data_IF_111756936616
#
_entry.id   IF_111756936616
#
_cell.length_a   1.000
_cell.length_b   1.000
_cell.length_c   1.000
_cell.angle_alpha   90.00
_cell.angle_beta   90.00
_cell.angle_gamma   90.00
#
_symmetry.space_group_name_H-M   'P 1'
#
loop_
_entity.id
_entity.type
_entity.pdbx_description
1 polymer ?
#
# COMPACT_ATOMS: atom_id res chain seq x y z
N UNK A 1 -18.95 18.56 1.43
CA UNK A 1 -20.34 17.93 1.57
C UNK A 1 -20.83 16.52 2.15
N UNK A 2 -19.85 15.59 1.59
CA UNK A 2 -19.77 14.38 2.10
C UNK A 2 -20.41 13.94 3.79
N UNK A 3 -19.03 14.28 4.25
CA UNK A 3 -19.67 14.22 5.57
C UNK A 3 -20.94 15.18 6.08
N UNK A 4 -21.04 16.08 5.70
CA UNK A 4 -22.24 17.30 5.85
C UNK A 4 -23.52 16.24 5.92
N UNK A 5 -23.55 15.85 4.89
CA UNK A 5 -25.19 15.08 4.55
C UNK A 5 -24.72 13.84 5.30
N UNK A 6 -23.77 13.11 5.81
CA UNK A 6 -23.99 12.11 6.54
C UNK A 6 -23.99 12.53 7.87
N UNK A 7 -23.85 13.31 8.46
CA UNK A 7 -24.32 14.53 9.75
C UNK A 7 -25.57 14.41 9.87
N UNK A 8 -26.45 15.21 8.40
CA UNK A 8 -28.02 15.70 8.69
C UNK A 8 -28.06 13.92 8.55
N UNK A 9 -27.74 13.15 8.08
CA UNK A 9 -28.48 11.54 7.91
C UNK A 9 -28.61 10.93 9.05
N UNK A 10 -27.37 11.16 9.49
CA UNK A 10 -27.29 10.74 10.93
C UNK A 10 -28.55 11.27 12.20
N UNK A 11 -28.56 12.37 12.18
CA UNK A 11 -29.73 13.15 13.34
C UNK A 11 -30.66 12.84 12.82
N UNK A 12 -31.03 12.63 11.10
CA UNK A 12 -32.38 12.58 10.84
C UNK A 12 -32.79 10.53 11.08
N UNK A 13 -31.99 9.82 11.27
CA UNK A 13 -32.42 8.84 11.44
C UNK A 13 -32.32 8.48 12.96
N UNK A 14 -31.88 9.51 13.94
CA UNK A 14 -32.10 9.06 15.19
C UNK A 14 -33.30 9.39 15.95
N UNK A 15 -34.36 10.92 15.06
CA UNK A 15 -35.19 11.02 14.94
C UNK A 15 -36.25 10.28 14.32
N UNK A 16 -36.05 9.82 13.54
CA UNK A 16 -36.72 8.73 12.85
C UNK A 16 -37.40 7.66 14.00
N UNK A 17 -36.01 6.93 13.98
CA UNK A 17 -36.18 5.63 15.43
C UNK A 17 -36.76 6.31 16.68
N UNK A 18 -36.24 7.44 17.33
CA UNK A 18 -37.26 7.89 18.37
C UNK A 18 -38.99 7.75 18.03
N UNK A 19 -39.19 8.34 17.29
CA UNK A 19 -40.48 8.74 16.64
C UNK A 19 -41.19 7.03 16.34
N UNK A 20 -40.43 6.42 15.88
CA UNK A 20 -41.05 5.06 16.17
C UNK A 20 -40.95 4.52 17.25
N UNK A 21 -40.37 4.84 18.38
CA UNK A 21 -40.41 4.41 19.82
C UNK A 21 -39.29 2.89 19.88
N UNK A 22 -38.55 3.16 18.78
CA UNK A 22 -37.41 2.29 18.82
C UNK A 22 -36.06 2.89 19.54
N UNK A 23 -35.29 1.87 20.06
CA UNK A 23 -33.84 2.20 20.62
C UNK A 23 -32.59 2.26 19.30
N UNK A 24 -31.97 3.10 19.07
CA UNK A 24 -30.77 3.25 18.47
C UNK A 24 -29.38 3.56 18.87
N UNK A 25 -28.44 2.79 18.52
CA UNK A 25 -27.22 3.12 19.32
C UNK A 25 -26.34 2.65 17.87
N UNK A 26 -25.65 4.12 17.88
CA UNK A 26 -24.39 4.49 16.31
C UNK A 26 -23.50 4.87 16.90
N UNK A 27 -21.85 3.71 16.41
CA UNK A 27 -20.99 3.90 16.27
C UNK A 27 -20.46 4.78 15.47
N UNK A 28 -20.05 6.08 15.49
CA UNK A 28 -19.51 6.79 14.47
C UNK A 28 -17.54 6.56 14.59
N UNK A 29 -17.52 6.07 13.52
CA UNK A 29 -15.74 5.85 13.35
C UNK A 29 -15.20 6.58 12.44
N UNK A 30 -14.17 7.21 12.98
CA UNK A 30 -13.01 8.08 11.81
C UNK A 30 -11.93 7.43 11.50
N UNK A 31 -10.64 8.08 10.57
CA UNK A 31 -9.42 7.40 11.29
C UNK A 31 -9.16 7.33 12.38
N UNK A 32 -9.00 8.54 13.23
CA UNK A 32 -8.88 8.35 14.57
C UNK A 32 -9.96 9.15 15.56
N UNK A 33 -10.62 9.11 16.94
CA UNK A 33 -11.23 9.17 17.87
C UNK A 33 -11.49 11.06 18.06
N UNK A 34 -10.13 11.39 17.42
CA UNK A 34 -10.38 13.83 17.41
C UNK A 34 -11.05 13.51 16.15
N UNK A 35 -10.62 13.04 15.00
CA UNK A 35 -11.18 13.47 13.30
C UNK A 35 -12.95 13.05 14.07
N UNK A 36 -13.61 12.02 14.57
CA UNK A 36 -15.01 11.68 14.81
C UNK A 36 -15.52 12.45 15.35
N UNK A 37 -14.52 13.32 16.90
CA UNK A 37 -15.67 13.87 17.95
C UNK A 37 -16.20 15.19 17.16
N UNK A 38 -15.72 16.16 16.51
CA UNK A 38 -16.20 17.27 16.06
C UNK A 38 -17.44 16.83 14.97
N UNK A 39 -17.72 15.77 14.17
CA UNK A 39 -18.63 14.82 13.72
C UNK A 39 -19.65 14.97 14.79
N UNK A 40 -19.32 13.90 16.18
CA UNK A 40 -20.62 13.56 17.04
C UNK A 40 -21.00 15.31 17.50
N UNK A 41 -20.43 16.50 17.84
CA UNK A 41 -20.75 17.42 18.13
C UNK A 41 -21.44 18.18 17.09
N UNK A 42 -21.16 18.28 15.93
CA UNK A 42 -22.21 18.68 14.74
C UNK A 42 -23.69 18.41 14.95
N UNK A 43 -23.48 17.01 15.08
CA UNK A 43 -25.37 15.83 15.26
C UNK A 43 -25.94 16.37 16.24
N UNK A 44 -25.08 16.36 17.59
CA UNK A 44 -25.74 16.45 18.77
C UNK A 44 -26.20 18.41 18.53
N UNK A 45 -25.59 18.81 17.61
CA UNK A 45 -26.13 20.81 17.70
C UNK A 45 -27.73 20.36 16.53
N UNK A 46 -27.08 19.82 15.36
CA UNK A 46 -28.09 19.98 14.65
C UNK A 46 -29.77 19.25 15.84
N UNK A 47 -29.45 18.41 16.24
CA UNK A 47 -30.23 17.71 17.04
C UNK A 47 -31.12 18.74 17.94
N UNK A 48 -30.53 19.47 18.80
CA UNK A 48 -30.64 20.64 19.57
C UNK A 48 -31.11 21.71 18.81
N UNK A 49 -30.82 22.30 17.74
CA UNK A 49 -31.61 22.98 16.60
C UNK A 49 -33.21 23.15 16.99
N UNK A 50 -33.70 24.12 17.18
CA UNK A 50 -35.34 24.94 17.41
C UNK A 50 -36.31 23.89 15.57
N UNK A 51 -35.50 23.84 14.63
CA UNK A 51 -36.02 23.39 13.32
C UNK A 51 -35.92 21.78 13.28
N UNK A 52 -34.97 21.12 14.22
CA UNK A 52 -35.22 19.87 14.75
C UNK A 52 -36.00 19.42 15.45
N UNK A 53 -36.30 20.01 16.42
CA UNK A 53 -37.48 19.96 17.47
C UNK A 53 -38.75 20.00 16.71
N UNK A 54 -38.82 21.11 16.10
CA UNK A 54 -39.89 20.97 15.08
C UNK A 54 -40.50 20.19 14.92
N UNK A 55 -39.04 18.95 14.00
CA UNK A 55 -39.80 18.13 12.83
C UNK A 55 -39.62 16.60 13.96
N UNK A 56 -38.83 16.72 14.95
CA UNK A 56 -38.51 15.88 15.72
C UNK A 56 -39.04 15.58 17.26
N UNK A 57 -40.16 16.46 17.76
CA UNK A 57 -40.94 16.48 19.20
C UNK A 57 -40.06 16.12 19.99
N UNK A 58 -40.40 14.37 19.87
CA UNK A 58 -40.10 13.58 20.97
C UNK A 58 -38.09 13.14 21.13
N UNK A 59 -37.19 13.79 20.46
CA UNK A 59 -36.21 13.63 20.56
C UNK A 59 -35.89 14.87 21.79
N UNK A 60 -34.88 14.56 22.84
CA UNK A 60 -34.04 15.63 23.86
C UNK A 60 -32.97 14.90 24.08
N UNK A 61 -32.00 15.49 24.18
CA UNK A 61 -30.74 15.37 24.74
C UNK A 61 -30.98 15.12 25.97
N UNK A 62 -30.58 13.36 26.94
CA UNK A 62 -30.41 13.32 28.17
C UNK A 62 -29.41 14.26 28.98
N UNK A 63 -29.67 14.83 29.55
CA UNK A 63 -28.53 15.30 30.90
C UNK A 63 -28.06 14.25 31.47
N UNK A 64 -26.61 15.06 31.58
CA UNK A 64 -25.65 14.73 32.45
C UNK A 64 -25.15 12.95 31.34
N UNK A 65 -25.87 13.02 30.28
CA UNK A 65 -25.09 12.08 29.55
C UNK A 65 -25.02 12.90 27.88
N UNK A 66 -23.45 13.84 28.19
CA UNK A 66 -23.46 14.95 27.24
C UNK A 66 -22.18 14.82 26.79
N UNK A 67 -20.90 13.99 26.72
CA UNK A 67 -19.83 14.34 26.48
C UNK A 67 -19.67 14.17 24.90
N UNK A 68 -18.40 14.73 24.24
CA UNK A 68 -18.62 14.91 22.60
C UNK A 68 -18.28 13.80 22.10
N UNK A 69 -17.61 12.37 23.21
CA UNK A 69 -16.98 11.26 22.56
C UNK A 69 -18.84 10.24 22.70
N UNK A 70 -19.43 10.31 23.83
CA UNK A 70 -20.55 9.68 23.63
C UNK A 70 -21.73 10.55 24.68
N UNK A 71 -23.10 10.43 23.76
CA UNK A 71 -23.95 10.82 24.42
C UNK A 71 -25.18 10.32 24.29
N UNK A 72 -26.45 10.48 24.60
CA UNK A 72 -27.66 9.96 24.43
C UNK A 72 -28.84 11.19 24.48
N UNK A 73 -29.69 10.35 23.45
CA UNK A 73 -31.25 11.36 23.61
C UNK A 73 -31.74 10.61 25.15
N UNK A 74 -32.56 11.49 25.72
CA UNK A 74 -33.47 10.94 27.03
C UNK A 74 -34.74 10.18 26.49
N UNK A 75 -34.73 9.09 26.84
CA UNK A 75 -35.27 7.66 26.21
C UNK A 75 -36.58 7.77 27.12
N UNK A 76 -36.51 8.26 28.33
CA UNK A 76 -37.75 8.11 29.23
C UNK A 76 -38.62 9.39 28.48
N UNK A 77 -38.29 10.42 28.39
CA UNK A 77 -38.82 11.43 27.43
C UNK A 77 -39.63 10.70 26.32
N UNK A 78 -38.81 10.31 25.58
CA UNK A 78 -39.07 9.51 23.99
C UNK A 78 -39.82 8.53 24.31
N UNK A 79 -40.68 7.76 25.51
CA UNK A 79 -41.26 6.93 25.74
C UNK A 79 -40.59 5.27 25.26
N UNK A 80 -38.90 5.28 25.25
CA UNK A 80 -38.69 4.61 24.63
C UNK A 80 -37.80 3.51 25.82
N UNK A 81 -38.51 1.94 25.85
CA UNK A 81 -37.49 1.11 26.80
C UNK A 81 -36.97 0.58 26.69
N UNK A 82 -35.56 0.87 27.66
CA UNK A 82 -34.52 0.62 27.64
C UNK A 82 -33.71 -0.23 28.76
N UNK A 83 -33.19 -1.47 28.46
CA UNK A 83 -32.42 -1.96 28.99
C UNK A 83 -30.63 -1.67 29.46
N UNK A 84 -30.49 -0.80 31.05
CA UNK A 84 -29.56 -0.87 31.14
C UNK A 84 -29.01 0.99 31.43
N UNK A 85 -28.48 1.12 32.18
CA UNK A 85 -27.83 2.48 32.30
C UNK A 85 -26.50 3.18 31.33
N UNK A 86 -25.57 2.48 30.64
CA UNK A 86 -24.91 2.66 29.68
C UNK A 86 -24.84 3.27 28.38
N UNK A 87 -25.93 3.18 27.94
CA UNK A 87 -26.38 3.10 26.29
C UNK A 87 -25.96 4.03 25.81
N UNK A 88 -25.37 4.29 24.95
CA UNK A 88 -25.23 5.71 24.39
C UNK A 88 -26.06 5.57 22.89
N UNK A 89 -26.53 6.81 22.55
CA UNK A 89 -27.38 7.14 21.74
C UNK A 89 -26.29 6.99 20.00
N UNK A 90 -25.27 8.10 20.84
CA UNK A 90 -23.96 7.92 19.40
C UNK A 90 -22.59 8.49 20.16
N UNK A 91 -21.98 7.14 20.04
CA UNK A 91 -20.20 7.11 20.50
C UNK A 91 -20.07 7.20 19.21
N UNK A 92 -18.87 8.64 19.39
CA UNK A 92 -17.68 8.63 18.77
C UNK A 92 -16.43 7.71 18.61
N UNK A 93 -15.60 6.80 18.10
CA UNK A 93 -14.69 6.26 17.79
C UNK A 93 -13.26 6.67 16.78
N UNK A 94 -12.41 6.08 16.91
CA UNK A 94 -10.98 5.76 15.67
C UNK A 94 -11.37 4.45 15.21
N UNK A 95 -11.31 4.49 14.14
CA UNK A 95 -11.20 2.95 13.02
C UNK A 95 -10.15 2.28 13.63
N UNK A 96 -9.06 2.54 14.06
CA UNK A 96 -7.77 2.30 14.78
C UNK A 96 -7.64 2.08 16.81
N UNK A 97 -8.86 2.60 17.23
CA UNK A 97 -9.60 2.78 18.23
C UNK A 97 -9.77 1.19 19.12
N UNK A 98 -9.61 1.04 20.17
CA UNK A 98 -10.43 -0.08 21.02
C UNK A 98 -11.95 0.40 21.11
N UNK A 99 -12.52 -0.24 21.12
CA UNK A 99 -14.19 0.30 20.64
C UNK A 99 -14.63 -1.40 21.26
N UNK A 100 -13.91 -2.14 22.35
CA UNK A 100 -14.62 -3.05 23.07
C UNK A 100 -15.96 -2.95 24.08
N UNK A 101 -16.79 -4.01 24.08
CA UNK A 101 -17.53 -4.25 25.01
C UNK A 101 -19.05 -3.61 24.48
N UNK A 102 -19.12 -2.49 23.37
CA UNK A 102 -20.59 -1.96 22.61
C UNK A 102 -21.17 -2.40 22.02
N UNK A 103 -21.91 -2.59 21.41
CA UNK A 103 -22.71 -3.16 20.26
C UNK A 103 -23.71 -1.87 20.02
N UNK A 104 -23.79 -1.87 18.03
CA UNK A 104 -24.17 -1.15 17.48
C UNK A 104 -25.62 -1.69 16.67
N UNK A 105 -26.32 -0.59 15.94
CA UNK A 105 -27.37 -1.07 15.34
C UNK A 105 -27.07 -0.03 13.81
N UNK A 106 -26.19 0.22 14.16
CA UNK A 106 -25.33 1.85 12.72
C UNK A 106 -24.48 1.52 12.97
N UNK A 107 -23.35 1.13 12.13
CA UNK A 107 -21.68 1.54 12.15
C UNK A 107 -21.41 2.71 11.27
N UNK A 108 -21.31 3.73 11.30
CA UNK A 108 -20.30 4.54 10.15
C UNK A 108 -19.04 4.82 10.21
N UNK A 109 -18.54 4.63 9.04
CA UNK A 109 -17.30 4.80 8.90
C UNK A 109 -17.07 5.92 8.19
N UNK A 110 -16.59 7.17 8.43
CA UNK A 110 -16.41 8.39 7.85
C UNK A 110 -15.23 8.33 7.48
N UNK A 111 -14.38 8.64 6.70
CA UNK A 111 -13.25 9.01 6.49
C UNK A 111 -12.11 8.38 6.71
N UNK A 112 -12.14 6.82 6.80
CA UNK A 112 -11.50 5.96 7.45
C UNK A 112 -9.71 6.00 7.44
N UNK A 113 -9.75 6.63 5.82
CA UNK A 113 -7.96 6.98 5.47
C UNK A 113 -7.68 8.58 6.13
N UNK A 114 -6.71 8.64 7.05
CA UNK A 114 -5.77 9.90 6.84
C UNK A 114 -5.34 10.53 5.63
N UNK A 115 -4.32 9.78 5.03
CA UNK A 115 -3.89 10.50 4.24
C UNK A 115 -2.73 9.38 2.89
N UNK A 116 -2.48 10.02 1.91
CA UNK A 116 -1.85 9.06 0.73
C UNK A 116 -0.67 8.36 1.57
N UNK A 117 0.18 9.21 2.39
CA UNK A 117 1.12 9.09 2.67
C UNK A 117 1.09 7.65 3.58
N UNK A 118 -0.06 7.86 4.93
CA UNK A 118 0.01 7.28 5.92
C UNK A 118 -0.76 5.56 5.10
N UNK A 119 -1.59 5.30 4.00
CA UNK A 119 -2.07 3.97 3.92
C UNK A 119 -0.97 3.60 3.10
N UNK A 120 -0.32 4.19 2.18
CA UNK A 120 1.09 3.31 1.91
C UNK A 120 2.06 2.72 2.76
N UNK A 121 1.92 2.72 4.10
CA UNK A 121 2.07 1.62 5.07
C UNK A 121 1.51 0.15 5.06
N UNK A 122 1.50 -1.31 4.65
CA UNK A 122 1.15 -2.33 4.82
C UNK A 122 0.56 -2.77 6.20
N UNK A 123 1.56 -2.21 7.16
CA UNK A 123 1.04 -2.60 8.56
C UNK A 123 -0.44 -2.30 8.83
N UNK A 124 -0.30 -0.69 8.14
CA UNK A 124 -1.44 0.56 8.66
C UNK A 124 -2.93 -0.28 8.04
N UNK A 125 -2.41 -0.80 6.43
CA UNK A 125 -3.77 -1.29 6.02
C UNK A 125 -4.21 -2.77 6.48
N UNK A 126 -3.70 -3.11 7.50
CA UNK A 126 -3.47 -4.60 7.78
C UNK A 126 -3.98 -4.65 9.30
N UNK A 127 -3.39 -3.27 9.80
CA UNK A 127 -4.12 -3.04 11.06
C UNK A 127 -5.61 -2.56 11.08
N UNK A 128 -6.16 -1.83 10.42
CA UNK A 128 -7.23 -1.44 9.77
C UNK A 128 -8.27 -2.33 9.01
N UNK A 129 -7.93 -3.29 8.69
CA UNK A 129 -8.60 -4.53 8.16
C UNK A 129 -8.94 -5.44 9.23
N UNK A 130 -8.08 -5.62 10.33
CA UNK A 130 -7.71 -6.36 11.53
C UNK A 130 -8.88 -5.65 12.62
N UNK A 131 -8.84 -4.21 12.65
CA UNK A 131 -9.67 -3.78 13.43
C UNK A 131 -11.46 -3.74 12.97
N UNK A 132 -11.28 -3.65 11.71
CA UNK A 132 -12.80 -3.90 11.17
C UNK A 132 -13.50 -5.36 11.21
N UNK A 133 -12.61 -6.17 10.83
CA UNK A 133 -13.14 -7.58 10.68
C UNK A 133 -13.42 -8.47 12.59
N UNK A 134 -12.62 -7.91 13.27
CA UNK A 134 -12.26 -8.43 14.41
C UNK A 134 -13.22 -7.37 15.80
N UNK A 135 -12.55 -6.41 15.57
CA UNK A 135 -13.25 -5.49 16.31
C UNK A 135 -14.85 -4.93 16.10
N UNK A 136 -14.81 -4.00 14.85
CA UNK A 136 -15.99 -3.46 14.54
C UNK A 136 -17.48 -3.99 14.24
N UNK A 137 -16.65 -5.29 13.01
CA UNK A 137 -17.93 -5.85 12.26
C UNK A 137 -18.65 -6.91 14.20
N UNK A 138 -17.98 -7.69 14.58
CA UNK A 138 -18.90 -8.26 15.40
C UNK A 138 -19.75 -7.33 16.73
N UNK A 139 -19.34 -6.09 16.88
CA UNK A 139 -20.52 -5.22 17.90
C UNK A 139 -21.87 -5.07 16.98
N UNK A 140 -22.31 -4.85 15.98
CA UNK A 140 -23.23 -4.64 14.84
C UNK A 140 -24.09 -5.70 15.14
N UNK A 141 -25.43 -5.67 15.71
CA UNK A 141 -26.46 -6.27 15.94
C UNK A 141 -27.07 -6.80 14.63
N UNK A 142 -27.20 -8.38 15.12
CA UNK A 142 -28.36 -8.90 13.84
C UNK A 142 -28.97 -8.08 13.33
N UNK A 143 -29.27 -8.06 12.01
CA UNK A 143 -29.72 -6.70 11.21
C UNK A 143 -29.61 -5.15 11.49
N UNK A 144 -28.27 -5.36 12.10
CA UNK A 144 -27.83 -3.65 11.93
C UNK A 144 -27.13 -3.49 10.47
N UNK A 145 -26.57 -2.32 10.31
CA UNK A 145 -26.25 -1.74 9.42
C UNK A 145 -24.78 -1.28 9.63
N UNK A 146 -24.23 -0.81 8.52
CA UNK A 146 -22.75 0.20 7.75
C UNK A 146 -22.86 0.86 7.14
N UNK A 147 -22.55 1.96 7.38
CA UNK A 147 -22.09 3.07 6.47
C UNK A 147 -20.76 3.31 6.47
N UNK A 148 -19.91 3.08 5.05
CA UNK A 148 -18.61 3.57 5.02
C UNK A 148 -18.79 4.88 3.84
N UNK A 149 -17.71 6.15 4.18
CA UNK A 149 -18.01 7.21 3.24
C UNK A 149 -16.65 7.23 3.53
N UNK A 150 -15.43 7.65 2.20
CA UNK A 150 -14.35 8.20 2.20
C UNK A 150 -13.99 8.06 0.55
N UNK A 151 -12.82 8.34 0.61
CA UNK A 151 -12.01 8.36 -0.60
C UNK A 151 -11.32 7.51 -0.55
N UNK A 152 -10.87 7.17 -1.99
CA UNK A 152 -9.82 5.73 -2.45
C UNK A 152 -8.34 6.52 -2.10
N UNK A 153 -7.76 5.94 -1.48
CA UNK A 153 -6.35 6.30 -1.46
C UNK A 153 -5.23 5.88 -2.13
N UNK A 154 -5.68 3.84 -1.75
CA UNK A 154 -4.40 3.19 -2.32
C UNK A 154 -5.61 2.06 -2.79
N UNK A 155 -4.87 1.52 -4.09
CA UNK A 155 -5.44 0.27 -4.67
C UNK A 155 -5.60 -1.10 -3.55
N UNK A 156 -5.03 -1.20 -2.73
CA UNK A 156 -5.56 -2.34 -1.23
C UNK A 156 -5.74 -1.73 -0.61
N UNK A 157 -6.36 -0.54 -0.20
CA UNK A 157 -6.89 0.31 0.69
C UNK A 157 -8.33 -0.86 1.51
N UNK A 158 -8.74 -0.62 3.03
CA UNK A 158 -9.37 -1.02 3.64
C UNK A 158 -11.14 -0.80 2.34
N UNK A 159 -11.41 0.09 1.46
CA UNK A 159 -12.59 -0.35 0.43
C UNK A 159 -12.37 -1.68 0.02
N UNK A 160 -11.10 -1.87 -1.16
CA UNK A 160 -10.88 -2.69 -1.99
C UNK A 160 -10.86 -3.63 -1.02
N UNK A 161 -10.20 -3.64 -0.21
CA UNK A 161 -9.95 -5.36 1.00
C UNK A 161 -11.33 -6.15 1.42
N UNK A 162 -11.77 -4.94 1.64
CA UNK A 162 -13.28 -5.15 2.67
C UNK A 162 -14.02 -5.44 2.56
N UNK A 163 -14.84 -3.96 1.67
CA UNK A 163 -16.00 -3.44 1.62
C UNK A 163 -16.34 -4.04 0.15
N UNK A 164 -15.73 -3.75 -0.97
CA UNK A 164 -16.30 -4.01 -2.31
C UNK A 164 -16.23 -5.65 -2.67
N UNK A 165 -15.51 -6.01 -2.10
CA UNK A 165 -15.46 -7.72 -2.68
C UNK A 165 -16.67 -8.27 -1.36
N UNK A 166 -17.15 -7.75 -0.42
CA UNK A 166 -17.94 -8.13 0.05
C UNK A 166 -19.63 -7.94 -0.58
N UNK A 167 -20.25 -9.12 -1.12
CA UNK A 167 -21.51 -8.92 -1.39
C UNK A 167 -22.91 -8.03 -0.72
N UNK A 168 -22.93 -8.17 0.22
CA UNK A 168 -23.63 -7.45 1.49
C UNK A 168 -23.50 -5.58 1.26
N UNK A 169 -22.84 -5.21 1.01
CA UNK A 169 -22.19 -3.91 0.33
C UNK A 169 -22.34 -3.31 -0.76
N UNK A 170 -23.59 -2.37 -0.50
CA UNK A 170 -24.16 -1.68 -2.09
C UNK A 170 -22.88 -0.60 -1.84
N UNK A 171 -21.97 -0.62 -3.13
CA UNK A 171 -21.57 0.44 -3.90
C UNK A 171 -21.90 1.40 -4.11
N UNK A 172 -21.35 2.75 -3.99
CA UNK A 172 -22.11 4.55 -4.79
C UNK A 172 -20.73 4.95 -5.24
N UNK A 173 -20.15 4.95 -6.13
CA UNK A 173 -18.80 5.15 -6.35
C UNK A 173 -19.02 6.56 -7.63
N UNK A 174 -18.76 7.79 -7.34
CA UNK A 174 -19.13 8.80 -7.96
C UNK A 174 -17.33 9.35 -8.20
N UNK A 175 -17.29 10.02 -9.78
CA UNK A 175 -16.31 10.61 -10.52
C UNK A 175 -17.04 11.90 -10.36
N UNK A 176 -15.72 12.88 -10.44
CA UNK A 176 -15.87 14.35 -10.11
C UNK A 176 -15.94 14.86 -11.92
N UNK A 177 -15.16 13.94 -12.91
CA UNK A 177 -14.92 13.94 -14.38
C UNK A 177 -15.41 12.76 -14.72
N UNK A 178 -16.69 13.25 -16.12
CA UNK A 178 -16.74 12.18 -16.86
C UNK A 178 -16.91 12.89 -18.28
N UNK A 179 -17.12 12.29 -19.13
CA UNK A 179 -16.94 11.99 -20.40
C UNK A 179 -18.56 11.79 -21.24
N UNK A 180 -19.00 12.93 -21.38
CA UNK A 180 -20.22 12.33 -22.89
C UNK A 180 -20.39 11.58 -24.04
N UNK A 181 -21.43 11.02 -24.53
CA UNK A 181 -21.29 10.34 -25.63
C UNK A 181 -20.72 11.19 -26.68
N UNK A 182 -19.96 12.29 -26.64
CA UNK A 182 -19.51 12.77 -27.85
C UNK A 182 -18.28 13.26 -27.30
N UNK A 183 -17.90 12.40 -26.45
CA UNK A 183 -16.72 12.98 -25.72
C UNK A 183 -15.76 14.05 -24.98
N UNK A 184 -16.88 14.94 -24.73
CA UNK A 184 -16.77 16.14 -23.90
C UNK A 184 -16.71 15.90 -22.16
N UNK A 185 -15.95 16.26 -22.13
CA UNK A 185 -15.90 16.41 -20.44
C UNK A 185 -16.86 16.76 -19.67
N UNK A 186 -17.37 16.26 -18.60
CA UNK A 186 -18.86 16.77 -17.83
C UNK A 186 -18.38 16.54 -16.53
N UNK A 187 -18.55 17.79 -15.56
CA UNK A 187 -18.49 17.84 -13.96
C UNK A 187 -19.97 17.29 -13.49
N UNK A 188 -19.29 16.18 -12.54
CA UNK A 188 -20.47 15.98 -11.67
C UNK A 188 -21.02 17.03 -10.66
N UNK A 189 -20.79 18.18 -10.24
CA UNK A 189 -21.01 19.26 -9.11
C UNK A 189 -20.19 20.57 -10.41
N UNK A 190 -21.26 21.07 -11.36
CA UNK A 190 -20.45 22.09 -11.96
C UNK A 190 -20.47 23.78 -11.12
N UNK A 191 -21.31 23.27 -10.36
CA UNK A 191 -21.52 24.71 -9.70
C UNK A 191 -20.73 24.90 -8.41
N UNK A 192 -19.74 23.52 -8.22
CA UNK A 192 -18.45 24.01 -7.41
C UNK A 192 -17.43 23.69 -7.99
N UNK A 193 -17.53 22.65 -8.75
CA UNK A 193 -16.43 22.74 -9.61
C UNK A 193 -16.21 22.37 -11.16
N UNK A 194 -15.62 23.66 -11.41
CA UNK A 194 -16.38 23.62 -13.11
C UNK A 194 -15.19 22.62 -13.81
N UNK A 195 -15.56 22.29 -15.35
CA UNK A 195 -14.56 21.45 -15.91
C UNK A 195 -13.32 22.02 -16.04
N UNK A 196 -12.89 23.23 -16.46
CA UNK A 196 -11.86 23.87 -16.70
C UNK A 196 -10.56 23.69 -15.30
N UNK A 197 -11.41 23.84 -14.27
CA UNK A 197 -10.45 23.51 -12.58
C UNK A 197 -10.26 22.54 -12.76
N UNK A 198 -10.89 21.14 -13.05
CA UNK A 198 -11.28 19.84 -13.10
C UNK A 198 -10.22 19.56 -13.94
N UNK A 199 -10.07 20.06 -15.10
CA UNK A 199 -8.88 19.49 -15.82
C UNK A 199 -7.52 20.39 -15.21
N UNK A 200 -7.92 21.18 -14.57
CA UNK A 200 -6.32 21.92 -14.69
C UNK A 200 -6.02 21.14 -13.31
N UNK A 201 -6.42 20.56 -12.58
CA UNK A 201 -6.34 20.05 -11.98
C UNK A 201 -5.64 18.34 -11.84
N UNK A 202 -6.33 18.17 -12.91
CA UNK A 202 -5.77 16.86 -13.80
C UNK A 202 -4.83 16.94 -14.02
N UNK A 203 -4.12 17.87 -14.43
CA UNK A 203 -2.84 18.88 -15.64
C UNK A 203 -1.92 18.73 -14.53
N UNK A 204 -2.32 19.43 -13.41
CA UNK A 204 -1.35 19.82 -12.21
C UNK A 204 -0.82 18.65 -11.79
N UNK A 205 -1.62 17.83 -11.10
CA UNK A 205 -1.17 16.51 -10.36
C UNK A 205 -2.06 15.19 -11.14
N UNK A 206 -1.75 15.03 -12.08
CA UNK A 206 -2.76 13.92 -12.77
C UNK A 206 -3.01 12.64 -11.46
N UNK A 207 -1.76 12.09 -11.14
CA UNK A 207 -1.86 11.34 -9.80
C UNK A 207 -3.03 11.59 -8.19
N UNK A 208 -2.57 12.63 -8.02
CA UNK A 208 -3.63 13.04 -6.81
C UNK A 208 -5.09 13.00 -7.70
N UNK A 209 -5.05 13.69 -8.51
CA UNK A 209 -6.46 13.45 -9.53
C UNK A 209 -7.06 12.29 -9.39
N UNK A 210 -6.39 10.99 -9.88
CA UNK A 210 -7.14 10.16 -9.88
C UNK A 210 -7.54 8.95 -9.15
N UNK A 211 -6.98 9.25 -7.40
CA UNK A 211 -7.85 8.83 -6.23
C UNK A 211 -8.96 10.41 -5.52
N UNK A 212 -8.61 11.33 -5.42
CA UNK A 212 -9.14 12.52 -5.00
C UNK A 212 -10.72 12.80 -5.35
N UNK A 213 -10.73 12.89 -6.81
CA UNK A 213 -11.45 13.53 -7.83
C UNK A 213 -12.30 12.20 -8.06
N UNK A 214 -11.31 10.89 -8.76
CA UNK A 214 -11.87 10.30 -9.87
C UNK A 214 -12.18 8.96 -8.76
N UNK A 215 -11.89 8.55 -7.39
CA UNK A 215 -11.94 7.30 -6.99
C UNK A 215 -11.04 6.28 -7.36
N UNK A 216 -10.50 6.63 -8.03
CA UNK A 216 -9.35 5.38 -8.73
C UNK A 216 -8.32 5.50 -8.30
N UNK A 217 -7.71 5.00 -7.23
CA UNK A 217 -6.29 4.72 -6.65
C UNK A 217 -5.20 4.24 -7.58
N UNK A 218 -4.70 5.30 -8.67
CA UNK A 218 -3.13 4.58 -9.12
C UNK A 218 -2.34 4.64 -8.25
N UNK A 219 -1.85 3.56 -8.15
CA UNK A 219 -0.15 3.66 -7.52
C UNK A 219 0.44 4.81 -8.08
N UNK A 220 1.09 5.42 -7.19
CA UNK A 220 1.96 6.65 -7.60
C UNK A 220 2.47 6.45 -9.05
N UNK A 221 2.43 6.87 -10.16
CA UNK A 221 2.01 6.79 -11.57
C UNK A 221 1.41 5.84 -12.67
N UNK A 222 1.39 5.77 -13.49
CA UNK A 222 1.94 5.11 -14.83
C UNK A 222 2.72 3.49 -14.69
N UNK A 223 3.29 3.36 -13.31
CA UNK A 223 3.66 2.38 -12.84
C UNK A 223 3.18 0.95 -12.95
N UNK A 224 1.98 1.26 -13.79
CA UNK A 224 1.33 -0.61 -13.56
C UNK A 224 1.95 -1.08 -14.92
N UNK A 225 2.87 -1.70 -14.37
CA UNK A 225 3.65 -2.81 -15.47
C UNK A 225 2.39 -3.95 -16.32
N UNK A 226 2.43 -3.58 -17.36
CA UNK A 226 1.70 -4.51 -17.79
C UNK A 226 2.24 -6.00 -17.76
N UNK A 227 1.61 -7.03 -17.16
CA UNK A 227 2.43 -8.54 -17.50
C UNK A 227 2.97 -8.53 -18.17
N UNK A 228 2.36 -8.48 -19.66
CA UNK A 228 2.80 -8.72 -20.72
C UNK A 228 4.26 -8.22 -21.28
N UNK A 229 4.65 -7.43 -20.25
CA UNK A 229 5.62 -6.73 -20.23
C UNK A 229 7.33 -7.20 -20.22
N UNK A 230 6.67 -8.83 -18.95
CA UNK A 230 7.30 -9.44 -18.49
C UNK A 230 7.64 -10.59 -19.62
N UNK A 231 8.78 -10.51 -20.16
CA UNK A 231 9.01 -11.63 -21.66
C UNK A 231 10.14 -12.50 -21.07
N UNK A 232 8.82 -13.60 -20.64
CA UNK A 232 9.83 -15.25 -20.91
C UNK A 232 10.83 -15.75 -21.78
N UNK A 233 12.51 -16.00 -21.90
CA UNK A 233 13.10 -16.01 -23.06
C UNK A 233 14.03 -17.27 -22.79
N UNK A 234 14.68 -17.68 -23.58
CA UNK A 234 15.97 -18.25 -23.44
C UNK A 234 17.14 -17.11 -23.61
N UNK A 235 17.84 -17.74 -22.47
CA UNK A 235 19.28 -16.52 -21.28
C UNK A 235 20.40 -17.16 -22.67
N UNK A 236 21.02 -15.65 -23.19
CA UNK A 236 22.26 -16.32 -23.63
C UNK A 236 23.31 -16.54 -22.86
N UNK A 237 24.60 -17.22 -23.38
CA UNK A 237 25.84 -18.13 -22.39
C UNK A 237 26.66 -16.53 -22.39
N UNK A 238 26.83 -15.56 -22.65
CA UNK A 238 27.98 -14.99 -22.98
C UNK A 238 27.27 -13.36 -23.28
N UNK A 239 28.24 -12.58 -22.19
CA UNK A 239 27.55 -11.16 -22.21
C UNK A 239 28.19 -9.90 -22.29
N UNK A 240 28.55 -8.99 -22.62
CA UNK A 240 29.23 -7.86 -22.16
C UNK A 240 29.59 -7.28 -21.07
N UNK A 241 28.38 -7.97 -19.92
CA UNK A 241 28.60 -7.16 -18.41
C UNK A 241 27.61 -8.41 -18.40
N UNK A 242 28.45 -8.80 -16.79
CA UNK A 242 27.27 -9.91 -16.16
C UNK A 242 27.37 -9.05 -14.17
N UNK A 243 26.00 -9.26 -13.71
CA UNK A 243 26.36 -8.45 -12.61
C UNK A 243 25.43 -8.77 -12.03
N UNK A 244 25.35 -9.08 -10.54
CA UNK A 244 24.60 -9.42 -9.39
C UNK A 244 23.71 -8.16 -8.44
N UNK A 245 22.54 -7.65 -8.82
CA UNK A 245 22.41 -6.62 -7.72
C UNK A 245 21.71 -7.26 -6.60
N UNK A 246 22.04 -6.52 -5.18
CA UNK A 246 21.78 -7.16 -4.32
C UNK A 246 21.07 -6.09 -3.35
N UNK A 247 20.32 -6.62 -2.72
CA UNK A 247 19.47 -5.90 -1.63
C UNK A 247 19.15 -6.66 -0.31
N UNK A 248 19.91 -6.13 0.69
CA UNK A 248 20.51 -6.36 2.19
C UNK A 248 19.04 -6.19 3.18
N UNK A 249 18.49 -7.20 3.94
CA UNK A 249 17.87 -7.32 5.16
C UNK A 249 18.88 -7.07 6.35
N UNK A 250 18.16 -6.08 6.93
CA UNK A 250 19.15 -5.20 8.31
C UNK A 250 19.08 -5.94 9.61
N UNK A 251 17.96 -7.36 9.94
CA UNK A 251 18.26 -8.27 10.91
C UNK A 251 17.81 -9.20 10.94
N UNK A 252 18.46 -10.50 11.83
CA UNK A 252 18.03 -11.82 11.71
C UNK A 252 16.36 -11.80 12.67
N UNK A 253 15.65 -11.18 12.76
CA UNK A 253 14.20 -11.77 13.27
C UNK A 253 13.53 -11.50 12.11
N UNK A 254 12.58 -12.79 12.61
CA UNK A 254 11.11 -13.35 11.45
C UNK A 254 10.31 -12.41 10.75
N UNK A 255 10.07 -11.45 11.50
CA UNK A 255 9.62 -10.31 10.72
C UNK A 255 10.37 -8.92 9.93
N UNK A 256 12.15 -9.39 9.78
CA UNK A 256 12.60 -8.71 9.33
C UNK A 256 12.67 -8.78 7.49
N UNK A 257 13.13 -8.09 6.09
CA UNK A 257 12.85 -8.11 5.21
C UNK A 257 13.52 -8.72 4.73
N UNK A 258 13.73 -9.26 3.38
CA UNK A 258 14.54 -10.34 2.90
C UNK A 258 15.87 -9.60 2.25
N UNK A 259 16.75 -10.60 2.32
CA UNK A 259 18.24 -10.31 1.62
C UNK A 259 17.40 -10.90 0.28
N UNK A 260 17.75 -9.92 -0.83
CA UNK A 260 17.60 -10.29 -2.23
C UNK A 260 18.78 -10.65 -3.31
N UNK A 261 19.15 -11.10 -4.43
CA UNK A 261 19.76 -11.58 -5.22
C UNK A 261 18.93 -11.49 -6.33
N UNK A 262 19.75 -10.67 -7.59
CA UNK A 262 18.80 -10.68 -8.97
C UNK A 262 20.06 -10.76 -9.39
N UNK A 263 20.48 -11.93 -10.12
CA UNK A 263 21.78 -12.35 -11.39
C UNK A 263 21.31 -11.82 -12.68
N UNK A 264 22.15 -11.08 -13.49
CA UNK A 264 21.70 -10.99 -15.00
C UNK A 264 22.99 -10.57 -15.42
N UNK A 265 22.70 -10.22 -17.10
CA UNK A 265 23.65 -9.95 -17.90
C UNK A 265 22.98 -8.67 -18.75
N UNK A 266 24.09 -8.27 -19.53
CA UNK A 266 23.77 -7.23 -20.83
C UNK A 266 24.79 -7.64 -22.37
N UNK A 267 24.01 -7.93 -22.61
CA UNK A 267 24.80 -8.57 -24.38
C UNK A 267 24.10 -6.75 -25.36
N UNK A 268 24.95 -6.62 -25.69
CA UNK A 268 24.32 -5.00 -26.59
C UNK A 268 23.34 -4.36 -26.22
N UNK A 269 22.15 -4.23 -26.88
CA UNK A 269 21.52 -3.01 -25.57
C UNK A 269 20.04 -3.95 -25.12
N UNK A 270 20.29 -5.55 -25.14
CA UNK A 270 19.29 -5.97 -24.41
C UNK A 270 20.02 -6.47 -23.06
N UNK A 271 18.88 -6.97 -22.30
CA UNK A 271 19.46 -7.48 -20.84
C UNK A 271 18.41 -8.71 -20.42
N UNK A 272 18.87 -9.46 -20.03
CA UNK A 272 18.64 -10.97 -19.18
C UNK A 272 18.72 -11.16 -18.07
N UNK A 273 17.38 -11.26 -17.60
CA UNK A 273 17.29 -11.50 -16.00
C UNK A 273 17.42 -12.84 -15.91
N UNK A 274 18.72 -13.75 -15.27
CA UNK A 274 18.82 -15.28 -15.17
C UNK A 274 18.15 -15.62 -14.28
N UNK A 275 18.60 -15.24 -12.65
CA UNK A 275 18.35 -15.69 -11.62
C UNK A 275 17.59 -14.82 -10.69
N UNK A 276 16.68 -15.33 -9.64
CA UNK A 276 16.15 -14.65 -9.09
C UNK A 276 16.10 -15.65 -7.56
N UNK A 277 16.81 -14.79 -6.53
CA UNK A 277 16.39 -15.57 -4.67
C UNK A 277 16.07 -14.31 -3.98
N UNK A 278 15.46 -14.83 -3.22
CA UNK A 278 15.17 -14.16 -1.24
C UNK A 278 15.41 -15.19 -0.53
N UNK A 279 16.16 -14.33 0.23
CA UNK A 279 15.77 -15.59 1.61
C UNK A 279 15.71 -14.65 3.27
N UNK A 280 15.01 -14.89 4.06
CA UNK A 280 15.09 -14.08 5.10
C UNK A 280 15.85 -14.99 6.56
N UNK A 281 16.13 -14.10 7.74
CA UNK A 281 16.56 -14.80 8.67
C UNK A 281 18.22 -15.83 9.07
N UNK A 282 18.94 -15.64 7.91
CA UNK A 282 20.18 -16.20 7.90
C UNK A 282 21.43 -15.32 8.22
N UNK A 283 22.41 -15.73 8.72
CA UNK A 283 23.39 -15.03 8.92
C UNK A 283 24.34 -14.95 7.52
N UNK A 284 25.10 -13.70 7.61
CA UNK A 284 26.24 -13.01 6.44
C UNK A 284 26.43 -14.28 5.58
N UNK A 285 27.43 -15.28 6.35
CA UNK A 285 27.86 -16.27 6.44
C UNK A 285 27.08 -17.27 5.27
N UNK A 286 26.09 -17.72 5.60
CA UNK A 286 24.96 -18.53 4.59
C UNK A 286 24.36 -17.66 3.17
N UNK A 287 24.38 -15.96 3.70
CA UNK A 287 24.02 -15.35 2.55
C UNK A 287 24.78 -15.62 1.15
N UNK A 288 26.54 -15.40 1.73
CA UNK A 288 27.55 -15.80 1.01
C UNK A 288 27.42 -16.99 0.43
N UNK A 289 26.91 -18.03 1.20
CA UNK A 289 27.09 -19.55 0.48
C UNK A 289 26.19 -19.57 -0.58
N UNK A 290 24.84 -18.76 -0.22
CA UNK A 290 23.78 -18.69 -1.48
C UNK A 290 23.83 -18.27 -2.91
N UNK A 291 25.12 -16.82 -1.92
CA UNK A 291 25.31 -16.27 -3.76
C UNK A 291 26.41 -17.03 -4.30
N UNK A 292 27.35 -17.71 -3.52
CA UNK A 292 28.20 -18.08 -4.32
C UNK A 292 27.51 -19.65 -5.28
N UNK A 293 26.79 -20.43 -4.43
CA UNK A 293 25.60 -21.27 -5.18
C UNK A 293 25.06 -20.81 -6.39
N UNK A 294 24.64 -20.27 -6.33
CA UNK A 294 23.37 -19.63 -7.62
C UNK A 294 24.84 -19.18 -8.39
N UNK A 295 25.86 -18.82 -8.58
CA UNK A 295 27.00 -18.55 -9.15
C UNK A 295 27.78 -19.53 -10.24
N UNK A 296 28.03 -20.44 -9.02
CA UNK A 296 28.20 -21.81 -9.16
C UNK A 296 27.26 -22.34 -10.58
N UNK A 297 26.12 -22.50 -10.01
CA UNK A 297 25.16 -22.85 -11.59
C UNK A 297 25.28 -21.88 -12.36
N UNK A 298 26.18 -20.68 -12.95
CA UNK A 298 25.33 -20.17 -13.92
C UNK A 298 27.32 -19.95 -14.17
N UNK A 299 28.38 -20.99 -13.81
CA UNK A 299 29.41 -21.35 -14.37
C UNK A 299 30.39 -20.30 -14.04
N UNK A 300 29.95 -19.40 -13.17
CA UNK A 300 30.78 -17.78 -13.04
C UNK A 300 31.97 -18.50 -11.82
N UNK A 301 31.29 -19.78 -10.44
CA UNK A 301 32.51 -19.93 -10.03
C UNK A 301 32.53 -21.34 -10.09
N UNK A 302 32.85 -21.87 -9.53
CA UNK A 302 33.49 -23.48 -9.20
C UNK A 302 33.62 -24.14 -8.04
N UNK A 303 32.90 -25.24 -7.94
CA UNK A 303 32.72 -25.86 -6.39
C UNK A 303 33.42 -26.96 -6.21
N UNK A 304 33.98 -27.47 -5.60
CA UNK A 304 34.71 -28.79 -5.37
C UNK A 304 34.10 -29.73 -4.02
N UNK A 305 34.87 -30.81 -4.00
CA UNK A 305 34.30 -31.89 -3.69
C UNK A 305 33.72 -31.57 -2.08
N UNK A 306 34.58 -30.49 -1.67
CA UNK A 306 35.15 -29.86 0.16
C UNK A 306 34.12 -29.01 0.13
N UNK A 307 33.33 -28.74 -0.84
CA UNK A 307 32.87 -27.17 -0.81
C UNK A 307 33.50 -25.75 -0.70
N UNK A 308 34.60 -25.93 -1.04
CA UNK A 308 35.20 -24.80 -1.61
C UNK A 308 35.05 -24.10 -3.16
N UNK A 309 34.98 -22.59 -3.17
CA UNK A 309 34.70 -22.11 -4.33
C UNK A 309 35.88 -21.65 -4.85
N UNK A 310 36.06 -21.47 -6.38
CA UNK A 310 36.78 -21.17 -7.01
C UNK A 310 36.50 -20.26 -8.23
N UNK A 311 37.28 -19.31 -8.92
CA UNK A 311 36.54 -18.58 -10.30
C UNK A 311 37.26 -19.17 -11.10
N UNK A 312 35.99 -18.60 -12.18
CA UNK A 312 36.20 -19.22 -13.46
C UNK A 312 36.84 -18.32 -14.52
N UNK A 313 36.71 -18.01 -15.59
CA UNK A 313 37.38 -16.98 -16.54
C UNK A 313 36.13 -15.94 -16.67
N UNK A 314 35.04 -16.27 -16.52
CA UNK A 314 33.65 -15.39 -16.18
C UNK A 314 33.93 -14.79 -14.88
N UNK A 315 33.98 -12.99 -15.65
CA UNK A 315 33.86 -12.24 -14.56
C UNK A 315 32.42 -11.91 -13.87
N UNK A 316 32.23 -10.91 -12.71
CA UNK A 316 30.69 -10.57 -12.03
C UNK A 316 30.87 -9.71 -11.25
N UNK A 317 30.35 -8.83 -11.54
CA UNK A 317 29.91 -7.91 -10.51
C UNK A 317 29.07 -8.24 -9.48
N UNK A 318 29.57 -7.83 -8.09
CA UNK A 318 28.42 -7.95 -6.89
C UNK A 318 27.89 -6.00 -6.57
N UNK A 319 26.77 -5.86 -6.97
CA UNK A 319 26.15 -4.70 -6.98
C UNK A 319 25.50 -4.33 -5.74
N UNK A 320 26.08 -3.69 -4.35
CA UNK A 320 25.56 -3.53 -3.38
C UNK A 320 25.34 -2.13 -2.82
N UNK A 321 23.97 -2.16 -2.18
CA UNK A 321 23.92 -0.42 -1.42
C UNK A 321 24.38 -0.33 -0.40
N UNK A 322 25.40 0.80 -0.23
CA UNK A 322 26.00 1.47 0.21
C UNK A 322 25.41 2.23 1.53
N UNK A 323 25.00 1.57 2.14
CA UNK A 323 24.05 2.53 3.53
C UNK A 323 24.36 2.16 4.73
N UNK A 324 24.60 2.67 6.06
CA UNK A 324 25.26 2.15 7.17
C UNK A 324 25.28 1.39 7.72
N UNK A 325 24.16 0.35 7.61
CA UNK A 325 24.42 -1.34 7.94
C UNK A 325 24.84 -2.09 7.33
N UNK A 326 24.33 -1.97 5.86
CA UNK A 326 25.03 -3.00 4.87
C UNK A 326 26.12 -2.88 4.19
N UNK A 327 26.74 -1.98 5.16
CA UNK A 327 28.71 -1.69 5.05
C UNK A 327 29.59 -2.59 5.90
N UNK A 328 28.45 -3.43 6.60
CA UNK A 328 29.07 -4.59 7.21
C UNK A 328 28.80 -5.72 6.32
N UNK A 329 28.09 -6.18 5.49
CA UNK A 329 27.83 -7.52 4.24
C UNK A 329 29.14 -7.12 3.49
N UNK A 330 29.31 -5.96 2.60
CA UNK A 330 30.14 -5.66 1.85
C UNK A 330 30.92 -5.61 2.24
N UNK A 331 31.69 -5.53 3.39
CA UNK A 331 33.28 -5.71 3.88
C UNK A 331 32.84 -7.15 4.34
N UNK A 332 32.12 -8.35 4.74
CA UNK A 332 32.17 -9.59 4.72
C UNK A 332 32.44 -10.28 3.44
N UNK A 333 31.54 -9.85 2.09
CA UNK A 333 31.94 -9.73 1.10
C UNK A 333 33.34 -9.66 0.76
N UNK A 334 33.98 -8.83 0.93
CA UNK A 334 35.27 -8.54 0.50
C UNK A 334 36.50 -9.43 1.29
N UNK A 335 36.22 -9.75 2.56
CA UNK A 335 36.86 -10.62 3.14
C UNK A 335 37.05 -11.83 3.31
N UNK A 336 36.01 -12.67 3.33
CA UNK A 336 35.44 -13.93 2.77
C UNK A 336 35.62 -14.03 1.30
N UNK A 337 35.39 -13.54 0.33
CA UNK A 337 35.11 -13.96 -0.84
C UNK A 337 36.51 -13.27 -1.98
N UNK A 338 36.81 -12.51 -1.84
CA UNK A 338 38.17 -11.41 -1.94
C UNK A 338 39.66 -12.06 -1.42
N UNK A 339 39.36 -11.77 -0.13
CA UNK A 339 40.95 -12.17 0.66
C UNK A 339 40.58 -13.53 1.17
N UNK A 340 39.90 -13.91 1.44
CA UNK A 340 40.07 -15.65 2.21
C UNK A 340 39.70 -16.77 1.04
N UNK A 341 38.94 -16.41 0.17
CA UNK A 341 38.86 -17.24 -0.78
C UNK A 341 39.19 -17.06 -2.58
N UNK A 342 39.43 -16.25 -2.49
CA UNK A 342 40.64 -15.62 -3.82
C UNK A 342 39.97 -15.61 -4.74
N UNK A 343 38.41 -15.33 -5.17
CA UNK A 343 37.53 -14.99 -5.76
C UNK A 343 38.07 -13.89 -6.63
N UNK A 344 38.94 -13.98 -7.14
CA UNK A 344 39.49 -12.23 -8.08
C UNK A 344 38.56 -12.18 -9.33
N UNK A 345 37.73 -13.03 -9.84
CA UNK A 345 36.74 -12.46 -10.89
C UNK A 345 35.42 -12.28 -10.58
N UNK A 346 35.15 -11.58 -9.05
CA UNK A 346 34.35 -11.23 -8.29
C UNK A 346 34.70 -9.58 -8.29
N UNK A 347 33.62 -8.54 -8.66
CA UNK A 347 33.85 -7.46 -8.32
C UNK A 347 32.76 -6.60 -7.44
N UNK A 348 33.46 -6.14 -6.15
CA UNK A 348 32.24 -5.37 -5.87
C UNK A 348 32.09 -4.34 -5.66
N UNK A 349 31.00 -3.72 -6.36
CA UNK A 349 30.93 -2.24 -6.73
C UNK A 349 29.27 -2.30 -5.74
N UNK A 350 30.34 -0.83 -4.71
CA UNK A 350 28.86 0.08 -3.66
C UNK A 350 28.67 0.84 -4.54
N UNK A 351 27.04 0.63 -4.48
CA UNK A 351 26.36 1.94 -5.25
C UNK A 351 25.78 3.00 -4.11
N UNK A 352 26.73 4.18 -3.71
CA UNK A 352 25.95 5.23 -2.68
C UNK A 352 24.75 5.15 -2.64
N UNK A 353 24.31 5.29 -1.56
CA UNK A 353 22.57 5.43 -1.56
C UNK A 353 21.70 6.64 -2.51
N UNK A 354 21.53 6.52 -3.18
CA UNK A 354 20.35 7.31 -4.04
C UNK A 354 19.87 8.52 -3.53
N UNK A 355 19.85 9.65 -3.11
CA UNK A 355 19.21 10.51 -2.84
C UNK A 355 18.09 10.81 -3.95
N UNK A 356 17.09 10.29 -3.66
CA UNK A 356 15.60 10.05 -4.39
C UNK A 356 15.03 8.92 -4.32
N UNK A 357 13.65 9.12 -4.38
CA UNK A 357 12.29 7.97 -4.58
C UNK A 357 13.06 6.79 -5.07
N UNK A 358 12.80 5.63 -4.49
CA UNK A 358 12.80 4.28 -5.20
C UNK A 358 12.01 3.85 -5.98
N UNK A 359 11.02 4.50 -6.19
CA UNK A 359 10.23 5.04 -7.64
C UNK A 359 10.63 5.60 -8.66
N UNK A 360 11.38 6.80 -8.42
CA UNK A 360 11.81 7.55 -9.23
C UNK A 360 13.42 6.34 -10.03
N UNK A 361 14.25 5.63 -9.05
CA UNK A 361 14.74 4.95 -9.76
C UNK A 361 14.05 3.43 -10.46
N UNK A 362 13.33 3.15 -10.12
CA UNK A 362 12.77 1.99 -11.12
C UNK A 362 12.21 2.64 -12.23
N UNK A 363 11.52 4.04 -12.17
CA UNK A 363 11.24 4.52 -13.66
C UNK A 363 12.10 4.65 -14.72
N UNK A 364 13.85 4.75 -14.11
CA UNK A 364 14.83 4.46 -15.34
C UNK A 364 14.57 3.50 -16.13
N UNK A 365 14.19 2.21 -15.15
CA UNK A 365 14.75 0.90 -15.88
C UNK A 365 12.95 0.40 -16.42
N UNK A 366 12.21 1.13 -16.34
CA UNK A 366 11.00 0.36 -17.05
C UNK A 366 10.72 0.68 -18.15
N UNK A 367 11.56 1.93 -19.17
CA UNK A 367 11.91 1.94 -20.88
C UNK A 367 12.40 0.64 -21.39
N UNK A 368 13.23 -0.04 -20.32
CA UNK A 368 13.85 -1.27 -21.16
C UNK A 368 12.65 -2.14 -21.26
N UNK A 369 11.98 -2.13 -20.56
CA UNK A 369 10.81 -3.66 -20.23
C UNK A 369 9.56 -3.04 -21.12
N UNK A 370 9.12 -1.81 -21.47
CA UNK A 370 8.31 -1.29 -22.23
C UNK A 370 8.61 -1.04 -23.88
N UNK A 371 10.06 -1.65 -24.01
CA UNK A 371 10.92 -1.75 -24.87
C UNK A 371 11.02 -2.54 -25.43
N UNK A 372 10.13 -3.68 -24.56
CA UNK A 372 11.09 -5.27 -24.62
C UNK A 372 12.42 -5.48 -24.64
N UNK A 373 13.11 -4.92 -24.03
CA UNK A 373 14.63 -5.23 -24.16
C UNK A 373 14.90 -6.22 -23.04
N UNK A 374 14.22 -6.20 -21.93
CA UNK A 374 14.53 -7.03 -20.93
C UNK A 374 13.86 -8.57 -21.40
N UNK A 375 14.64 -9.86 -20.99
CA UNK A 375 13.83 -11.04 -21.05
C UNK A 375 14.63 -11.90 -19.88
N UNK A 376 13.54 -12.16 -19.05
CA UNK A 376 13.44 -13.42 -18.22
C UNK A 376 13.42 -14.85 -18.66
N UNK A 377 14.84 -15.59 -17.81
CA UNK A 377 14.64 -17.02 -18.46
C UNK A 377 13.83 -17.97 -18.12
N UNK A 378 13.42 -18.01 -18.79
CA UNK A 378 11.89 -19.08 -19.08
C UNK A 378 11.97 -20.53 -18.38
N UNK A 379 13.21 -21.16 -17.83
CA UNK A 379 13.52 -21.94 -16.69
C UNK A 379 13.25 -21.79 -15.82
N UNK A 380 13.52 -20.72 -14.89
CA UNK A 380 13.42 -20.65 -13.37
C UNK A 380 12.25 -19.41 -13.61
N UNK A 381 11.65 -19.51 -11.58
CA UNK A 381 10.92 -18.94 -11.39
C UNK A 381 10.94 -17.46 -10.96
N UNK A 382 10.20 -16.83 -11.66
CA UNK A 382 10.27 -15.38 -10.99
C UNK A 382 8.60 -14.68 -10.19
N UNK A 383 7.95 -15.43 -9.71
CA UNK A 383 7.06 -15.00 -9.27
C UNK A 383 6.82 -14.04 -8.51
N UNK A 384 7.64 -14.47 -7.35
CA UNK A 384 7.74 -13.22 -6.18
C UNK A 384 8.39 -11.89 -6.71
N UNK A 385 9.36 -11.77 -7.84
CA UNK A 385 9.68 -10.43 -8.73
C UNK A 385 8.71 -9.72 -9.66
N UNK A 386 8.07 -11.21 -10.24
CA UNK A 386 6.78 -10.20 -10.90
C UNK A 386 5.58 -9.91 -10.02
N UNK A 387 5.39 -10.21 -8.67
CA UNK A 387 4.27 -9.84 -8.06
C UNK A 387 5.07 -8.36 -7.98
N UNK A 388 6.12 -8.18 -7.79
CA UNK A 388 6.40 -6.81 -6.65
C UNK A 388 7.08 -5.70 -7.98
N UNK A 389 7.56 -6.57 -9.34
CA UNK A 389 7.76 -5.16 -10.17
C UNK A 389 5.95 -5.38 -10.91
N UNK A 390 4.95 -5.89 -11.05
CA UNK A 390 3.48 -5.48 -11.16
C UNK A 390 2.77 -4.62 -9.78
N UNK A 391 3.17 -5.21 -8.82
CA UNK A 391 2.24 -3.95 -7.86
C UNK A 391 3.31 -3.42 -6.92
N UNK A 392 4.35 -2.53 -7.12
CA UNK A 392 5.44 -1.73 -7.09
C UNK A 392 4.03 -0.38 -5.92
N UNK A 393 5.06 -0.64 -4.98
CA UNK A 393 4.53 -0.37 -3.54
C UNK A 393 3.38 -0.85 -3.11
N UNK A 394 2.57 -1.46 -3.69
CA UNK A 394 1.58 -2.16 -2.91
C UNK A 394 2.02 -4.04 -2.31
N UNK A 395 2.97 -4.26 -2.82
CA UNK A 395 3.84 -5.48 -1.94
C UNK A 395 3.71 -5.30 -0.71
N UNK A 396 4.17 -6.22 0.44
CA UNK A 396 4.52 -6.04 1.75
C UNK A 396 5.95 -5.87 2.04
N UNK A 397 6.64 -6.52 0.66
CA UNK A 397 8.43 -6.60 0.56
C UNK A 397 8.57 -6.33 -1.00
N UNK A 398 9.19 -5.61 -1.53
CA UNK A 398 10.06 -5.16 -2.65
C UNK A 398 11.54 -5.01 -2.64
N UNK A 399 12.14 -6.36 -1.91
CA UNK A 399 13.56 -6.51 -2.01
C UNK A 399 13.90 -6.89 -3.32
N UNK A 400 13.34 -7.55 -3.80
CA UNK A 400 13.42 -8.01 -5.00
C UNK A 400 13.05 -7.09 -6.64
N UNK A 401 12.57 -6.36 -5.99
CA UNK A 401 12.65 -5.26 -6.51
C UNK A 401 13.97 -4.09 -7.02
N UNK A 402 13.94 -3.81 -5.83
CA UNK A 402 15.88 -3.11 -5.41
C UNK A 402 16.30 -3.81 -6.19
N UNK A 403 16.99 -4.92 -5.68
CA UNK A 403 18.09 -5.91 -6.11
C UNK A 403 18.01 -5.93 -7.61
N UNK A 404 16.78 -6.30 -8.52
CA UNK A 404 16.41 -5.98 -9.82
C UNK A 404 16.71 -4.76 -10.32
N UNK A 405 16.80 -3.56 -9.79
CA UNK A 405 16.70 -1.80 -9.73
C UNK A 405 17.94 -1.78 -9.73
N UNK A 406 18.97 -2.16 -8.87
CA UNK A 406 20.24 -1.66 -8.35
C UNK A 406 21.13 -2.82 -9.84
N UNK A 407 20.96 -3.85 -10.39
CA UNK A 407 21.69 -4.43 -11.35
C UNK A 407 20.82 -4.05 -13.05
N UNK A 408 19.84 -3.65 -13.15
CA UNK A 408 19.81 -2.86 -14.13
C UNK A 408 20.16 -1.49 -14.39
N UNK A 409 19.86 -0.96 -13.21
CA UNK A 409 20.50 0.40 -13.39
C UNK A 409 22.43 0.08 -13.44
N UNK A 410 22.99 -0.62 -12.90
CA UNK A 410 24.50 -0.94 -13.22
C UNK A 410 24.54 -1.49 -14.75
N UNK A 411 23.99 -1.99 -15.04
CA UNK A 411 24.07 -2.75 -16.45
C UNK A 411 23.90 -1.37 -17.50
N UNK A 412 23.15 -0.22 -17.27
CA UNK A 412 22.86 0.44 -18.25
C UNK A 412 24.03 1.85 -18.30
N UNK A 413 24.99 2.05 -16.97
CA UNK A 413 25.80 2.91 -17.06
C UNK A 413 26.95 2.06 -17.57
N UNK A 414 27.25 1.22 -17.41
CA UNK A 414 28.50 0.78 -18.53
C UNK A 414 28.44 0.51 -19.87
N UNK A 415 27.08 0.54 -20.55
CA UNK A 415 26.93 0.72 -21.51
C UNK A 415 27.22 2.11 -22.23
N UNK A 416 27.17 2.89 -21.52
CA UNK A 416 27.23 4.22 -21.69
C UNK A 416 28.80 4.81 -21.79
N UNK A 417 29.68 4.02 -21.34
CA UNK A 417 31.45 4.36 -21.30
C UNK A 417 31.67 3.74 -22.64
N UNK A 418 31.28 2.76 -23.20
CA UNK A 418 31.95 1.91 -24.33
C UNK A 418 31.68 3.13 -25.49
N UNK A 419 31.21 4.63 -25.78
CA UNK A 419 30.76 4.97 -26.86
C UNK A 419 31.49 6.23 -27.35
N UNK A 420 32.40 6.45 -26.28
CA UNK A 420 33.13 7.77 -26.29
C UNK A 420 34.75 7.21 -26.71
N UNK A 421 34.88 6.04 -27.95
CA UNK A 421 36.15 6.24 -28.38
C UNK A 421 36.08 5.62 -29.62
#
# INVERSE_FOLDING_TARGET
>A
AKSTVLNMFTAWIIGRHTTAGLPLQIIYCSYNIATAIPKSRIIKQIIDSSTYKKIFPKVMLRSGMQSDIGWSIDFDYAGISRVGDEEFTLRAAGLRGSITSKRAHLVIVDDPIKSSTDIKNPTIREEMNNNWSSVIAPIIFEGGRSICLGTRFHPLDIHKTMFIPDKGWKQVQQEALTYDDDGEPVSYWPEQWSVDYLLGQKELDPVAFAFQYQQQPVMSSDLVLSPDLLIKGDVVTEFDSLAVGIDLSASKNETSDYTAFVLGGRLKDKYYIIDAHQVRSIGNLEKIDLLCKMLVEWGILQEDNDGKYFPTYSTCSLVVESVAYQASLAADLRRVMLSEWGLGNLHIHEVKGFRGDKIARFRGTLGLLENKKVTFNRYRKFDALFDQLINIGATSHDDLLDAYTHLVCFLQRRGNFEMEY
#
